data_IF_640176652518
#
_entry.id   IF_640176652518
#
_cell.length_a   1.000
_cell.length_b   1.000
_cell.length_c   1.000
_cell.angle_alpha   90.00
_cell.angle_beta   90.00
_cell.angle_gamma   90.00
#
_symmetry.space_group_name_H-M   'P 1'
#
loop_
_entity.id
_entity.type
_entity.pdbx_description
1 polymer ?
#
# COMPACT_ATOMS: atom_id res chain seq x y z
N UNK A 1 -4.84 2.30 40.72
CA UNK A 1 -3.90 2.56 39.59
C UNK A 1 -4.21 3.59 38.44
N UNK A 2 -3.26 4.16 38.78
CA UNK A 2 -3.28 5.18 37.52
C UNK A 2 -2.35 4.77 36.35
N UNK A 3 -3.16 4.07 35.13
CA UNK A 3 -2.39 4.19 34.03
C UNK A 3 -2.48 5.46 32.84
N UNK A 4 -1.67 6.37 33.02
CA UNK A 4 -1.33 6.93 32.00
C UNK A 4 -1.52 6.57 30.94
N UNK A 5 -2.06 6.95 29.57
CA UNK A 5 -2.14 6.56 28.20
C UNK A 5 -2.38 8.04 27.30
N UNK A 6 -0.83 8.14 26.91
CA UNK A 6 -1.03 9.15 25.38
C UNK A 6 -1.74 8.99 24.65
N UNK A 7 -3.09 9.81 24.26
CA UNK A 7 -3.42 9.22 22.95
C UNK A 7 -2.49 9.76 21.86
N UNK A 8 -2.09 9.89 20.94
CA UNK A 8 -1.72 10.49 19.94
C UNK A 8 -2.92 10.64 18.55
N UNK A 9 -2.94 11.90 18.52
CA UNK A 9 -4.48 12.72 17.59
C UNK A 9 -3.76 13.09 16.72
N UNK A 10 -3.91 13.04 15.29
CA UNK A 10 -3.48 13.32 13.76
C UNK A 10 -4.66 14.35 13.74
N UNK A 11 -4.35 15.73 13.99
CA UNK A 11 -5.01 16.46 13.38
C UNK A 11 -5.15 16.63 12.28
N UNK A 12 -6.45 16.83 11.44
CA UNK A 12 -7.19 15.89 10.43
C UNK A 12 -7.10 16.82 9.46
N UNK A 13 -6.96 17.96 9.27
CA UNK A 13 -6.43 19.37 8.43
C UNK A 13 -4.87 19.45 8.05
N UNK A 14 -3.85 18.88 9.03
CA UNK A 14 -2.53 19.19 8.78
C UNK A 14 -1.67 18.00 8.67
N UNK A 15 -2.15 17.22 9.17
CA UNK A 15 -1.57 15.88 9.78
C UNK A 15 -0.76 16.10 10.48
N UNK A 16 -0.23 16.97 11.48
CA UNK A 16 0.65 16.81 12.79
C UNK A 16 -0.07 16.16 13.27
N UNK A 17 1.20 15.55 14.61
CA UNK A 17 0.53 14.58 15.48
C UNK A 17 0.94 15.64 16.68
N UNK A 18 -0.43 15.49 18.01
CA UNK A 18 -0.43 16.09 19.32
C UNK A 18 -0.79 14.52 20.30
N UNK A 19 0.35 14.27 21.37
CA UNK A 19 -0.55 13.92 22.52
C UNK A 19 -1.47 14.44 23.10
N UNK A 20 -2.91 14.16 22.90
CA UNK A 20 -3.59 14.11 24.28
C UNK A 20 -4.01 13.55 25.21
N UNK A 21 -3.68 13.65 25.87
CA UNK A 21 -3.32 12.37 27.64
C UNK A 21 -4.89 12.31 28.00
N UNK A 22 -5.41 11.22 27.78
CA UNK A 22 -6.81 10.85 28.31
C UNK A 22 -6.76 9.92 29.36
N UNK A 23 -6.73 10.54 30.27
CA UNK A 23 -6.78 9.35 31.73
C UNK A 23 -8.11 8.76 32.19
N UNK A 24 -8.18 7.73 31.81
CA UNK A 24 -8.97 6.60 31.80
C UNK A 24 -8.63 6.02 33.48
N UNK A 25 -10.24 6.76 34.52
CA UNK A 25 -10.13 6.45 35.60
C UNK A 25 -11.02 4.93 35.62
N UNK A 26 -10.37 3.67 36.00
CA UNK A 26 -10.64 2.50 36.60
C UNK A 26 -10.92 1.86 38.27
N UNK A 27 -11.96 2.24 38.05
CA UNK A 27 -12.59 2.28 39.82
C UNK A 27 -12.16 0.69 40.10
N UNK A 28 -11.89 0.71 41.19
CA UNK A 28 -11.23 -1.24 41.90
C UNK A 28 -12.39 -1.61 42.00
N UNK A 29 -13.30 -2.12 41.23
CA UNK A 29 -14.32 -3.67 41.95
C UNK A 29 -13.58 -4.40 41.84
N UNK A 30 -14.01 -4.87 43.48
CA UNK A 30 -13.35 -5.89 43.83
C UNK A 30 -13.91 -7.36 43.56
N UNK A 31 -14.20 -7.46 42.35
CA UNK A 31 -14.38 -8.95 42.39
C UNK A 31 -13.40 -9.44 40.86
N UNK A 32 -12.35 -10.69 40.88
CA UNK A 32 -11.95 -10.67 39.81
C UNK A 32 -12.38 -11.22 38.74
N UNK A 33 -13.84 -11.39 38.15
CA UNK A 33 -14.68 -11.92 37.23
C UNK A 33 -15.06 -10.82 36.76
N UNK A 34 -15.43 -9.54 37.57
CA UNK A 34 -15.71 -8.41 36.72
C UNK A 34 -14.10 -8.12 36.09
N UNK A 35 -13.52 -7.89 36.49
CA UNK A 35 -12.48 -7.48 36.02
C UNK A 35 -11.76 -7.58 34.83
N UNK A 36 -11.82 -9.32 34.83
CA UNK A 36 -11.92 -10.58 33.68
C UNK A 36 -12.11 -9.92 32.22
N UNK A 37 -13.65 -9.56 32.78
CA UNK A 37 -14.55 -9.26 31.58
C UNK A 37 -14.43 -7.64 31.21
N UNK A 38 -14.54 -7.17 32.18
CA UNK A 38 -13.96 -5.32 31.97
C UNK A 38 -12.28 -5.39 30.77
N UNK A 39 -11.21 -6.55 31.40
CA UNK A 39 -10.13 -6.04 30.33
C UNK A 39 -10.98 -6.84 28.94
N UNK A 40 -11.24 -8.02 28.89
CA UNK A 40 -11.42 -8.43 27.52
C UNK A 40 -12.25 -7.47 26.69
N UNK A 41 -13.46 -6.61 26.93
CA UNK A 41 -14.07 -5.46 26.34
C UNK A 41 -13.37 -4.29 26.25
N UNK A 42 -12.23 -3.80 26.73
CA UNK A 42 -11.15 -3.08 27.10
C UNK A 42 -10.43 -3.39 25.72
N UNK A 43 -9.70 -4.98 26.05
CA UNK A 43 -9.07 -5.40 24.65
C UNK A 43 -9.50 -4.79 23.35
N UNK A 44 -11.10 -5.32 23.52
CA UNK A 44 -11.49 -5.45 21.96
C UNK A 44 -11.18 -4.03 21.60
N UNK A 45 -11.29 -2.71 22.71
CA UNK A 45 -11.23 -1.25 22.28
C UNK A 45 -10.40 -0.84 22.21
N UNK A 46 -9.42 -2.05 21.95
CA UNK A 46 -7.77 -1.29 22.24
C UNK A 46 -7.77 -1.20 20.28
N UNK A 47 -6.99 -0.15 19.99
CA UNK A 47 -6.75 0.13 18.74
C UNK A 47 -5.52 -0.80 18.21
N UNK A 48 -6.36 -1.51 16.86
CA UNK A 48 -5.40 -2.35 16.47
C UNK A 48 -4.33 -1.69 16.04
N UNK A 49 -3.06 -2.43 16.88
CA UNK A 49 -1.78 -1.58 16.70
C UNK A 49 -0.91 -1.80 15.42
N UNK A 50 -0.80 -0.97 14.08
CA UNK A 50 0.03 -1.06 12.92
C UNK A 50 0.65 -1.69 13.28
N UNK A 51 0.49 -3.15 12.16
CA UNK A 51 1.79 -4.26 12.12
C UNK A 51 3.37 -3.46 11.46
N UNK A 52 3.96 -3.10 12.76
CA UNK A 52 5.43 -2.48 12.30
C UNK A 52 5.80 -3.01 11.27
N UNK A 53 5.71 -3.71 9.95
CA UNK A 53 6.39 -3.88 9.40
C UNK A 53 7.69 -2.89 8.46
N UNK A 54 8.67 -3.37 8.66
CA UNK A 54 9.64 -2.33 8.05
C UNK A 54 8.83 -1.79 6.45
N UNK A 55 8.40 -0.52 6.18
CA UNK A 55 8.06 -0.30 4.73
C UNK A 55 8.62 -0.61 3.57
N UNK A 56 10.10 0.05 4.03
CA UNK A 56 11.37 -0.53 3.07
C UNK A 56 11.50 -1.87 2.77
N UNK A 57 11.29 -2.66 3.22
CA UNK A 57 11.24 -4.48 2.74
C UNK A 57 10.14 -4.57 2.18
N UNK A 58 9.20 -4.36 2.58
CA UNK A 58 8.08 -4.33 1.82
C UNK A 58 7.74 -4.05 0.00
N UNK A 59 8.37 -2.92 0.18
CA UNK A 59 8.54 -2.09 -1.43
C UNK A 59 9.43 -2.42 -1.89
N UNK A 60 10.85 -3.20 -1.21
CA UNK A 60 11.66 -4.09 -2.18
C UNK A 60 11.06 -5.34 -2.86
N UNK A 61 10.33 -5.99 -1.67
CA UNK A 61 9.66 -7.20 -2.06
C UNK A 61 9.10 -7.18 -3.16
N UNK A 62 8.18 -5.99 -3.21
CA UNK A 62 7.57 -5.93 -3.59
C UNK A 62 7.63 -5.32 -5.38
N UNK A 63 9.13 -4.37 -5.67
CA UNK A 63 9.56 -4.55 -6.89
C UNK A 63 9.84 -5.79 -7.29
N UNK A 64 10.59 -6.16 -6.68
CA UNK A 64 11.51 -7.47 -7.04
C UNK A 64 9.68 -8.45 -7.82
N UNK A 65 9.02 -8.27 -6.88
CA UNK A 65 7.51 -9.10 -7.62
C UNK A 65 7.08 -8.76 -8.82
N UNK A 66 7.09 -7.21 -8.81
CA UNK A 66 6.25 -6.51 -10.41
C UNK A 66 7.44 -7.08 -11.35
N UNK A 67 8.91 -6.77 -11.04
CA UNK A 67 9.40 -7.13 -12.15
C UNK A 67 9.81 -8.44 -12.63
N UNK A 68 9.71 -9.60 -11.84
CA UNK A 68 9.85 -11.35 -12.16
C UNK A 68 8.21 -11.31 -12.87
N UNK A 69 7.10 -10.90 -11.97
CA UNK A 69 5.77 -11.38 -12.87
C UNK A 69 5.88 -10.47 -14.02
N UNK A 70 6.11 -9.92 -14.41
CA UNK A 70 6.21 -8.76 -15.78
C UNK A 70 6.98 -9.41 -16.65
N UNK A 71 8.30 -9.86 -15.88
CA UNK A 71 9.22 -10.54 -17.15
C UNK A 71 8.47 -11.89 -17.47
N UNK A 72 8.04 -12.86 -16.72
CA UNK A 72 7.20 -14.09 -16.79
C UNK A 72 6.14 -13.58 -17.96
N UNK A 73 5.28 -13.05 -17.69
CA UNK A 73 4.01 -12.79 -18.20
C UNK A 73 4.61 -12.65 -19.82
N UNK A 74 6.08 -11.34 -20.12
CA UNK A 74 6.80 -11.10 -21.55
C UNK A 74 6.71 -12.70 -21.98
N UNK A 75 7.20 -13.47 -20.90
CA UNK A 75 7.97 -14.73 -21.24
C UNK A 75 6.87 -15.58 -22.11
N UNK A 76 5.44 -15.83 -21.20
CA UNK A 76 4.44 -16.76 -21.71
C UNK A 76 3.75 -16.13 -22.74
N UNK A 77 3.75 -14.41 -22.71
CA UNK A 77 2.67 -14.59 -23.76
C UNK A 77 3.87 -14.62 -25.43
N UNK A 78 5.01 -14.11 -25.10
CA UNK A 78 5.89 -14.99 -26.57
C UNK A 78 5.65 -16.49 -27.01
N UNK A 79 5.67 -17.12 -26.20
CA UNK A 79 5.41 -18.37 -26.00
C UNK A 79 4.48 -19.28 -26.30
N UNK A 80 2.97 -18.19 -26.42
CA UNK A 80 1.95 -18.62 -26.98
C UNK A 80 1.58 -17.55 -28.63
N UNK A 81 2.87 -17.05 -28.62
CA UNK A 81 3.02 -15.97 -29.89
C UNK A 81 1.74 -15.05 -30.46
N UNK A 82 1.54 -13.84 -28.56
CA UNK A 82 0.73 -13.72 -28.48
C UNK A 82 1.34 -11.87 -29.53
N UNK A 83 0.77 -11.35 -29.84
CA UNK A 83 0.99 -10.09 -30.70
C UNK A 83 1.70 -8.94 -29.65
N UNK A 84 2.68 -8.45 -29.98
CA UNK A 84 3.26 -7.33 -29.07
C UNK A 84 1.98 -6.34 -28.40
N UNK A 85 1.22 -5.83 -29.34
CA UNK A 85 0.14 -5.18 -28.95
C UNK A 85 -0.73 -5.99 -27.79
N UNK A 86 -0.72 -7.09 -27.90
CA UNK A 86 -1.90 -7.87 -26.98
C UNK A 86 -0.58 -7.85 -25.58
N UNK A 87 0.36 -8.08 -25.94
CA UNK A 87 1.22 -8.46 -24.55
C UNK A 87 1.08 -7.27 -23.57
N UNK A 88 1.17 -6.08 -24.25
CA UNK A 88 1.18 -4.78 -24.09
C UNK A 88 -0.12 -4.40 -22.93
N UNK A 89 -1.19 -4.65 -23.61
CA UNK A 89 -2.65 -4.43 -23.39
C UNK A 89 -2.49 -5.43 -21.83
N UNK A 90 -2.17 -6.40 -21.76
CA UNK A 90 -2.22 -7.49 -20.78
C UNK A 90 -1.33 -7.19 -19.78
N UNK A 91 -0.26 -6.42 -20.51
CA UNK A 91 0.89 -6.16 -19.08
C UNK A 91 0.22 -4.51 -18.34
N UNK A 92 -0.31 -3.54 -19.25
CA UNK A 92 -1.24 -3.01 -18.77
C UNK A 92 -2.58 -3.30 -17.40
N UNK A 93 -3.22 -4.13 -17.57
CA UNK A 93 -4.00 -4.69 -17.33
C UNK A 93 -3.71 -5.48 -15.89
N UNK A 94 -2.37 -6.25 -15.99
CA UNK A 94 -1.87 -7.17 -14.79
C UNK A 94 -1.14 -5.65 -14.16
N UNK A 95 -0.72 -4.55 -14.42
CA UNK A 95 -0.09 -3.63 -13.26
C UNK A 95 -1.48 -3.29 -12.81
N UNK A 96 -2.73 -2.54 -13.55
CA UNK A 96 -3.87 -2.16 -12.87
C UNK A 96 -4.06 -3.07 -11.70
N UNK A 97 -4.36 -4.17 -12.09
CA UNK A 97 -5.10 -5.12 -10.98
C UNK A 97 -4.00 -5.07 -9.71
N UNK A 98 -2.69 -5.28 -9.99
CA UNK A 98 -1.62 -5.40 -8.86
C UNK A 98 -1.64 -4.50 -8.23
N UNK A 99 -1.87 -3.04 -9.06
CA UNK A 99 -1.82 -2.03 -8.01
C UNK A 99 -3.43 -1.85 -6.95
N UNK A 100 -4.58 -2.24 -7.41
CA UNK A 100 -5.92 -2.38 -6.91
C UNK A 100 -5.81 -3.22 -5.84
N UNK A 101 -4.81 -4.62 -6.10
CA UNK A 101 -4.84 -5.65 -5.00
C UNK A 101 -3.58 -4.94 -4.21
N UNK A 102 -3.04 -3.97 -4.14
CA UNK A 102 -1.63 -4.10 -3.21
C UNK A 102 -2.60 -3.23 -2.48
N UNK A 103 -3.42 -1.89 -2.88
CA UNK A 103 -3.78 -0.86 -1.78
C UNK A 103 -4.65 -1.51 -1.46
N UNK A 104 -5.64 -2.71 -1.45
CA UNK A 104 -6.62 -3.11 -0.65
C UNK A 104 -5.76 -3.99 0.75
N UNK A 105 -4.69 -4.74 -0.61
CA UNK A 105 -3.93 -5.52 1.19
C UNK A 105 -2.97 -4.39 2.20
N UNK A 106 -2.57 -3.04 1.77
CA UNK A 106 -1.89 -2.09 2.37
C UNK A 106 -2.83 -1.84 3.46
N UNK A 107 -4.00 -1.55 3.04
CA UNK A 107 -5.28 -0.91 3.95
C UNK A 107 -6.18 -2.14 5.15
N UNK A 108 -6.35 -3.12 4.25
CA UNK A 108 -7.38 -3.94 4.82
C UNK A 108 -6.50 -4.64 6.17
N UNK A 109 -5.51 -4.83 5.39
CA UNK A 109 -4.26 -6.39 6.36
C UNK A 109 -3.69 -5.53 6.95
N UNK A 110 -2.83 -4.43 6.62
CA UNK A 110 -1.19 -4.23 7.19
C UNK A 110 -1.83 -2.98 7.44
N UNK A 111 -2.87 -1.94 7.98
CA UNK A 111 -3.59 -1.29 8.38
C UNK A 111 -2.11 0.48 8.09
N UNK A 112 -1.65 0.57 7.17
CA UNK A 112 -0.86 1.28 6.73
C UNK A 112 -1.39 2.79 6.68
N UNK A 113 -0.94 3.71 7.46
CA UNK A 113 -1.36 5.41 7.05
C UNK A 113 -0.88 5.58 5.56
N UNK A 114 -2.39 6.28 5.26
CA UNK A 114 -2.18 6.47 3.81
C UNK A 114 -0.76 7.13 3.35
N UNK A 115 -0.14 7.99 4.02
CA UNK A 115 1.20 8.55 3.35
C UNK A 115 2.14 6.99 3.12
N UNK A 116 2.38 6.41 4.22
CA UNK A 116 3.19 5.18 4.00
C UNK A 116 2.28 3.98 3.05
N UNK A 117 1.57 3.88 2.55
CA UNK A 117 0.73 3.11 1.39
C UNK A 117 1.08 4.23 -0.19
N UNK A 118 1.01 5.33 -0.01
CA UNK A 118 1.60 6.29 -0.67
C UNK A 118 3.17 6.38 -1.52
N UNK A 119 3.47 6.77 0.04
CA UNK A 119 5.09 6.45 -0.71
C UNK A 119 5.37 4.91 -1.02
N UNK A 120 5.77 3.80 -0.55
CA UNK A 120 5.35 2.40 -0.72
C UNK A 120 4.68 2.23 -2.42
N UNK A 121 3.50 2.78 -2.70
CA UNK A 121 3.00 2.43 -3.79
C UNK A 121 4.35 3.34 -5.10
N UNK A 122 3.95 4.18 -5.26
CA UNK A 122 5.02 5.29 -5.80
C UNK A 122 6.17 4.50 -5.67
N UNK A 123 7.04 4.35 -5.02
CA UNK A 123 8.72 4.01 -4.68
C UNK A 123 8.55 3.02 -5.58
N UNK A 124 7.76 1.74 -5.42
CA UNK A 124 7.98 0.30 -5.75
C UNK A 124 7.54 0.07 -7.16
N UNK A 125 6.50 0.70 -7.19
CA UNK A 125 5.79 0.79 -8.77
C UNK A 125 6.29 1.55 -9.66
N UNK A 126 7.34 2.59 -9.44
CA UNK A 126 7.93 3.64 -10.14
C UNK A 126 9.10 2.75 -10.26
N UNK A 127 10.17 2.31 -9.88
CA UNK A 127 11.00 2.27 -9.63
C UNK A 127 10.82 0.78 -10.41
N UNK A 128 10.00 0.14 -10.46
CA UNK A 128 9.96 -1.65 -11.11
C UNK A 128 9.59 -1.13 -12.44
N UNK A 129 8.94 -0.28 -12.50
CA UNK A 129 8.84 0.47 -14.38
C UNK A 129 9.65 1.02 -15.13
N UNK A 130 10.93 1.61 -14.18
CA UNK A 130 12.30 1.84 -14.61
C UNK A 130 13.13 0.99 -15.42
N UNK A 131 13.33 0.17 -14.13
CA UNK A 131 13.79 -1.11 -14.08
C UNK A 131 13.75 -2.22 -15.86
N UNK A 132 12.08 -2.46 -15.38
CA UNK A 132 11.83 -3.13 -16.66
C UNK A 132 11.86 -2.17 -18.35
N UNK A 133 12.23 -0.77 -17.84
CA UNK A 133 11.94 0.16 -19.14
C UNK A 133 13.60 -0.08 -19.92
N UNK A 134 14.46 0.18 -18.65
CA UNK A 134 16.04 -0.10 -19.10
C UNK A 134 15.93 -1.71 -19.31
N UNK A 135 15.36 -2.34 -18.94
CA UNK A 135 15.99 -4.01 -19.83
C UNK A 135 14.96 -3.64 -21.31
N UNK A 136 13.53 -3.03 -21.51
CA UNK A 136 13.34 -3.20 -22.74
C UNK A 136 14.18 -2.28 -23.66
N UNK A 137 14.34 -1.06 -23.50
CA UNK A 137 15.30 -0.44 -24.20
C UNK A 137 16.26 -1.68 -24.90
N UNK A 138 17.27 -1.63 -24.13
CA UNK A 138 18.24 -2.98 -24.20
C UNK A 138 17.80 -4.16 -25.74
N UNK A 139 16.60 -4.21 -25.22
CA UNK A 139 16.03 -5.70 -26.29
C UNK A 139 15.35 -5.10 -27.73
N UNK A 140 14.74 -4.03 -27.39
CA UNK A 140 14.01 -3.82 -28.43
C UNK A 140 14.78 -2.64 -29.39
N UNK A 141 15.41 -2.03 -29.00
CA UNK A 141 16.51 -0.87 -29.62
C UNK A 141 15.86 0.40 -30.76
N UNK A 142 14.68 0.56 -30.19
CA UNK A 142 14.03 1.60 -30.67
C UNK A 142 13.61 2.45 -30.04
N UNK A 143 13.77 3.85 -30.99
CA UNK A 143 13.34 5.01 -30.64
C UNK A 143 12.30 5.46 -29.79
N UNK A 144 11.21 4.71 -30.04
CA UNK A 144 10.23 4.43 -29.17
C UNK A 144 9.85 3.86 -27.76
N UNK A 145 10.70 3.02 -27.87
CA UNK A 145 10.79 2.49 -26.17
C UNK A 145 12.11 3.78 -25.46
N UNK A 146 12.41 4.15 -25.68
CA UNK A 146 12.80 5.78 -25.06
C UNK A 146 11.50 6.78 -24.42
N UNK A 147 10.80 6.94 -25.71
CA UNK A 147 9.51 7.97 -25.28
C UNK A 147 8.63 7.27 -24.46
N UNK A 148 8.46 5.87 -24.08
CA UNK A 148 7.79 5.08 -23.60
C UNK A 148 8.18 5.13 -22.25
N UNK A 149 9.48 4.78 -21.80
CA UNK A 149 10.45 4.94 -20.84
C UNK A 149 9.84 6.18 -19.76
N UNK A 150 10.28 7.36 -20.54
CA UNK A 150 10.08 9.13 -20.17
C UNK A 150 8.81 8.43 -19.43
N UNK A 151 7.60 8.09 -20.26
CA UNK A 151 5.98 8.75 -19.89
C UNK A 151 5.46 7.72 -19.39
N UNK A 152 5.88 6.13 -19.30
CA UNK A 152 5.28 5.46 -18.30
C UNK A 152 5.21 5.77 -16.90
N UNK A 153 6.40 6.23 -16.37
CA UNK A 153 6.29 6.19 -15.20
C UNK A 153 5.45 7.56 -14.08
N UNK A 154 5.12 8.27 -15.30
CA UNK A 154 4.20 9.50 -15.01
C UNK A 154 3.01 9.21 -15.28
N UNK A 155 2.53 8.32 -15.90
CA UNK A 155 1.36 7.35 -16.08
C UNK A 155 1.10 6.57 -14.62
N UNK A 156 1.93 5.67 -14.40
CA UNK A 156 1.77 4.96 -12.76
C UNK A 156 1.35 5.35 -11.62
N UNK A 157 2.70 6.84 -11.72
CA UNK A 157 2.02 7.76 -10.78
C UNK A 157 0.49 8.54 -10.65
N UNK A 158 0.09 8.71 -11.72
CA UNK A 158 -1.18 9.55 -11.60
C UNK A 158 -1.95 7.89 -11.46
N UNK A 159 -1.90 7.16 -12.16
CA UNK A 159 -2.94 5.83 -11.81
C UNK A 159 -3.09 5.21 -10.60
N UNK A 160 -1.83 5.30 -9.80
CA UNK A 160 -1.86 4.89 -8.17
C UNK A 160 -2.47 6.28 -7.57
N UNK A 161 -2.46 7.13 -7.55
CA UNK A 161 -2.86 8.78 -7.19
C UNK A 161 -4.11 8.55 -7.31
N UNK A 162 -4.68 8.30 -8.41
CA UNK A 162 -5.93 8.43 -9.01
C UNK A 162 -6.69 7.10 -8.06
N UNK A 163 -6.23 6.15 -8.39
CA UNK A 163 -6.71 4.77 -8.02
C UNK A 163 -6.92 5.00 -5.94
N UNK A 164 -5.79 5.51 -5.39
CA UNK A 164 -5.59 5.66 -3.95
C UNK A 164 -6.61 6.70 -3.37
N UNK A 165 -6.58 7.36 -4.25
CA UNK A 165 -7.97 8.49 -3.71
C UNK A 165 -9.33 8.36 -3.93
N UNK A 166 -9.66 7.43 -4.96
CA UNK A 166 -10.64 6.67 -4.77
C UNK A 166 -10.92 5.94 -3.64
N UNK A 167 -9.85 4.78 -3.45
CA UNK A 167 -10.09 3.49 -2.59
C UNK A 167 -10.44 4.48 -0.67
N UNK A 168 -9.73 5.60 -0.72
CA UNK A 168 -9.74 6.40 0.89
C UNK A 168 -10.78 6.77 0.77
N UNK A 169 -11.97 7.79 -0.54
CA UNK A 169 -12.97 8.12 -0.24
C UNK A 169 -13.93 7.00 -0.38
N UNK A 170 -13.85 5.74 -0.94
CA UNK A 170 -15.16 4.73 -0.63
C UNK A 170 -14.76 3.93 0.68
N UNK A 171 -13.60 4.26 1.38
CA UNK A 171 -13.10 3.66 2.66
C UNK A 171 -13.70 4.85 3.82
N UNK A 172 -14.12 5.99 3.42
CA UNK A 172 -14.56 7.02 4.52
C UNK A 172 -15.90 7.19 4.57
N UNK A 173 -16.72 6.68 3.12
CA UNK A 173 -18.26 6.55 3.13
C UNK A 173 -19.04 5.27 4.24
N UNK A 174 -18.20 3.96 4.51
CA UNK A 174 -18.30 3.14 5.15
C UNK A 174 -18.34 3.78 6.66
N UNK A 175 -17.77 4.44 7.62
CA UNK A 175 -17.78 4.60 8.68
C UNK A 175 -18.27 5.08 9.13
#
# INVERSE_FOLDING_TARGET
MIFKKSKHKIDLDTGTEFEESTEIWVADFGSHEIEKELRQEVAKLKPKEPASFSWTIVSVVLVVFIVMTELLLRQAGLKMYWSEQFIFWVTWLWRLILIVIWLALARLRWLFSADKMFITSIVSFVSAVIILGLIKIIYVQSAWAWLNFLVEPFWVVLLITFLGILFIRFSKTKS
#
